data_IF_685424626998
#
_entry.id   IF_685424626998
#
_cell.length_a   1.000
_cell.length_b   1.000
_cell.length_c   1.000
_cell.angle_alpha   90.00
_cell.angle_beta   90.00
_cell.angle_gamma   90.00
#
_symmetry.space_group_name_H-M   'P 1'
#
loop_
_entity.id
_entity.type
_entity.pdbx_description
1 polymer ?
#
# COMPACT_ATOMS: atom_id res chain seq x y z
N UNK A 1 10.79 -4.52 -7.48
CA UNK A 1 9.41 -3.49 -6.98
C UNK A 1 8.30 -3.29 -7.39
N UNK A 2 7.36 -2.94 -7.13
CA UNK A 2 6.00 -2.32 -7.98
C UNK A 2 5.61 -1.26 -7.34
N UNK A 3 5.29 -0.34 -7.51
CA UNK A 3 4.81 1.17 -6.86
C UNK A 3 3.38 1.44 -7.15
N UNK A 4 2.01 1.37 -6.83
CA UNK A 4 1.01 1.97 -7.25
C UNK A 4 0.28 3.34 -6.54
N UNK A 5 0.31 4.16 -6.97
CA UNK A 5 -0.61 5.46 -6.08
C UNK A 5 -2.02 5.50 -6.48
N UNK A 6 -2.99 5.66 -5.78
CA UNK A 6 -4.52 6.05 -5.90
C UNK A 6 -4.43 7.12 -5.14
N UNK A 7 -5.65 7.90 -5.31
CA UNK A 7 -6.36 8.95 -4.68
C UNK A 7 -7.56 9.10 -4.15
N UNK A 8 -8.32 8.72 -2.95
CA UNK A 8 -9.25 8.95 -2.87
C UNK A 8 -9.49 9.93 -1.65
N UNK A 9 -10.62 10.49 -2.00
CA UNK A 9 -11.74 11.49 -1.15
C UNK A 9 -10.17 12.70 -0.18
N UNK A 10 -9.30 12.87 -1.82
CA UNK A 10 -8.30 14.20 -1.43
C UNK A 10 -7.02 13.45 -0.97
N UNK A 11 -6.71 11.94 -0.22
CA UNK A 11 -5.90 11.22 0.36
C UNK A 11 -5.45 10.63 -0.26
N UNK A 12 -3.96 10.67 -1.06
CA UNK A 12 -2.74 9.87 -1.38
C UNK A 12 -2.60 8.52 -0.41
N UNK A 13 -2.93 7.91 -1.38
CA UNK A 13 -2.45 6.06 -1.24
C UNK A 13 -1.63 5.49 -1.87
N UNK A 14 -0.32 5.15 -1.14
CA UNK A 14 0.54 4.40 -1.82
C UNK A 14 0.55 3.37 -1.82
N UNK A 15 0.56 2.31 -2.73
CA UNK A 15 0.53 0.47 -2.44
C UNK A 15 2.41 0.36 -3.23
N UNK A 16 3.14 -0.18 -2.09
CA UNK A 16 4.28 -0.95 -3.00
C UNK A 16 4.20 -2.11 -2.59
N UNK A 17 4.54 -2.88 -3.63
CA UNK A 17 4.61 -4.70 -3.79
C UNK A 17 5.77 -4.96 -4.39
N UNK A 18 6.47 -5.03 -3.28
CA UNK A 18 7.78 -5.91 -3.10
C UNK A 18 8.19 -7.70 -2.25
N UNK A 19 9.41 -7.47 -2.41
CA UNK A 19 9.97 -8.70 -1.65
C UNK A 19 10.88 -8.97 -0.50
N UNK A 20 10.85 -9.70 0.70
CA UNK A 20 11.61 -9.48 1.50
C UNK A 20 13.07 -9.27 1.21
N UNK A 21 13.67 -9.35 0.02
CA UNK A 21 14.48 -9.17 -0.11
C UNK A 21 15.09 -7.26 -0.71
N UNK A 22 14.01 -6.94 -1.56
CA UNK A 22 13.62 -5.89 -1.70
C UNK A 22 13.77 -4.77 -1.10
N UNK A 23 13.01 -5.28 0.36
CA UNK A 23 12.67 -4.08 1.72
C UNK A 23 13.81 -4.31 2.12
N UNK A 24 14.96 -5.26 2.18
CA UNK A 24 16.06 -4.79 2.79
C UNK A 24 17.24 -3.81 1.90
N UNK A 25 17.08 -3.65 0.57
CA UNK A 25 17.68 -2.82 -0.04
C UNK A 25 17.87 -1.37 0.44
N UNK A 26 18.92 -0.47 0.69
CA UNK A 26 19.03 0.84 1.36
C UNK A 26 17.73 1.42 0.42
N UNK A 27 17.76 1.61 -1.18
CA UNK A 27 17.03 2.23 -2.33
C UNK A 27 15.77 1.99 -1.75
N UNK A 28 15.07 0.95 -1.40
CA UNK A 28 13.42 0.87 -1.17
C UNK A 28 13.56 1.42 0.65
N UNK A 29 14.27 1.75 1.22
CA UNK A 29 13.94 2.13 2.30
C UNK A 29 13.80 3.75 2.21
N UNK A 30 14.89 4.08 1.21
CA UNK A 30 14.77 5.31 0.88
C UNK A 30 13.37 6.17 0.10
N UNK A 31 12.62 5.70 -0.76
CA UNK A 31 11.34 5.41 -1.35
C UNK A 31 10.54 5.54 -0.32
N UNK A 32 10.38 4.83 0.84
CA UNK A 32 9.18 4.59 1.59
C UNK A 32 9.46 5.38 2.38
N UNK A 33 10.59 6.14 2.56
CA UNK A 33 11.08 7.81 3.54
C UNK A 33 10.46 8.69 3.10
N UNK A 34 10.92 8.24 1.41
CA UNK A 34 10.25 10.09 1.17
C UNK A 34 8.55 9.98 0.43
N UNK A 35 7.91 9.05 0.65
CA UNK A 35 6.59 9.03 0.18
C UNK A 35 6.01 8.96 2.02
N UNK A 36 6.50 8.68 2.71
CA UNK A 36 6.37 9.62 4.25
C UNK A 36 6.50 10.90 4.66
N UNK A 37 7.47 11.25 4.17
CA UNK A 37 7.41 12.80 4.15
C UNK A 37 6.74 13.59 3.58
N UNK A 38 6.13 12.91 2.33
CA UNK A 38 5.30 13.69 1.56
C UNK A 38 3.84 13.54 2.18
N UNK A 39 3.74 13.09 3.37
CA UNK A 39 2.02 12.50 3.99
C UNK A 39 1.13 11.52 3.13
N UNK A 40 2.25 10.61 2.17
CA UNK A 40 1.14 9.79 1.87
C UNK A 40 0.59 8.86 2.97
N UNK A 41 -0.49 8.08 2.15
CA UNK A 41 -0.73 6.64 3.32
C UNK A 41 0.16 5.37 2.60
N UNK A 42 0.79 4.79 3.37
CA UNK A 42 1.81 4.16 2.45
C UNK A 42 0.93 3.18 3.06
N UNK A 43 1.07 1.63 1.78
CA UNK A 43 0.94 -0.06 2.27
C UNK A 43 1.68 -0.60 1.93
N UNK A 44 2.81 -1.10 2.76
CA UNK A 44 3.50 -1.97 1.95
C UNK A 44 3.25 -3.56 2.07
N UNK A 45 3.80 -4.28 0.71
CA UNK A 45 3.01 -5.37 0.94
C UNK A 45 4.22 -6.50 0.36
N UNK A 46 4.39 -7.39 0.93
CA UNK A 46 5.84 -8.56 0.84
C UNK A 46 5.50 -9.55 0.48
N UNK A 47 5.72 -10.11 -0.97
CA UNK A 47 6.03 -10.94 -1.45
C UNK A 47 6.36 -12.78 -0.89
N UNK A 48 5.51 -13.33 -0.82
CA UNK A 48 6.33 -14.59 0.09
C UNK A 48 5.72 -14.89 1.42
N UNK A 49 4.72 -14.45 1.83
CA UNK A 49 3.55 -14.12 3.11
C UNK A 49 2.71 -14.55 2.49
N UNK A 50 2.44 -15.96 3.15
CA UNK A 50 1.01 -16.45 2.50
C UNK A 50 -0.36 -15.95 2.80
N UNK A 51 -0.31 -14.76 3.60
CA UNK A 51 -1.69 -14.18 3.90
C UNK A 51 -1.84 -13.03 2.83
N UNK A 52 -1.26 -12.72 1.33
CA UNK A 52 -1.35 -11.67 0.53
C UNK A 52 -2.92 -11.72 0.08
N UNK A 53 -3.41 -12.75 -0.46
CA UNK A 53 -4.67 -12.44 -0.99
C UNK A 53 -5.83 -12.38 0.16
N UNK A 54 -5.52 -12.54 1.68
CA UNK A 54 -6.47 -12.20 2.64
C UNK A 54 -6.73 -10.66 2.72
N UNK A 55 -5.27 -10.59 3.09
CA UNK A 55 -5.21 -9.08 3.67
C UNK A 55 -5.46 -7.73 2.53
N UNK A 56 -5.47 -8.52 1.32
CA UNK A 56 -6.37 -7.56 -0.05
C UNK A 56 -7.60 -7.60 -0.25
N UNK A 57 -8.45 -8.97 0.52
CA UNK A 57 -9.87 -9.17 0.30
C UNK A 57 -10.27 -8.07 1.03
N UNK A 58 -9.61 -8.31 2.74
CA UNK A 58 -10.15 -7.26 3.70
C UNK A 58 -10.00 -5.80 3.34
N UNK A 59 -8.77 -4.91 2.32
CA UNK A 59 -8.82 -3.69 2.28
C UNK A 59 -9.79 -3.49 0.81
N UNK A 60 -10.04 -4.65 0.08
CA UNK A 60 -10.93 -4.10 -1.02
C UNK A 60 -12.34 -3.97 0.00
N UNK A 61 -12.68 -5.07 0.76
CA UNK A 61 -13.98 -5.30 1.19
C UNK A 61 -14.14 -3.82 2.06
N UNK A 62 -13.28 -3.18 2.60
CA UNK A 62 -13.36 -2.06 3.07
C UNK A 62 -13.46 -1.18 2.36
N UNK A 63 -12.93 -0.96 1.21
CA UNK A 63 -13.01 -0.08 -0.10
C UNK A 63 -14.48 0.13 -0.52
N UNK A 64 -15.07 -0.83 -0.96
CA UNK A 64 -16.53 -1.19 -0.90
C UNK A 64 -17.33 -0.58 -0.23
N UNK A 65 -17.27 -0.97 1.06
CA UNK A 65 -18.43 -0.53 2.27
C UNK A 65 -18.02 0.91 2.45
N UNK A 66 -17.15 1.30 2.61
CA UNK A 66 -16.76 3.02 2.44
C UNK A 66 -17.48 3.77 1.41
N UNK A 67 -17.63 3.16 -0.17
CA UNK A 67 -18.39 3.51 -0.97
C UNK A 67 -19.46 3.44 -1.04
N UNK A 68 -20.02 2.13 -0.11
CA UNK A 68 -21.37 2.17 -0.48
C UNK A 68 -22.28 3.06 0.96
N UNK A 69 -21.25 3.49 2.15
CA UNK A 69 -21.88 4.55 3.20
C UNK A 69 -21.55 6.11 2.81
N UNK A 70 -21.46 6.51 1.78
CA UNK A 70 -21.56 7.68 1.02
C UNK A 70 -22.88 8.25 0.55
N UNK A 71 -23.84 7.88 1.07
CA UNK A 71 -25.13 8.24 0.35
C UNK A 71 -25.34 10.02 0.71
#
# INVERSE_FOLDING_TARGET
MQITSNEIFNIKYVQIYLTEEELKRKSTKEVIENYKKQKYKIGVFITGKKNYPEVLKKIVMKQVEVEQNVC
#
